data_IF_279575402448
#
_entry.id   IF_279575402448
#
_cell.length_a   1.000
_cell.length_b   1.000
_cell.length_c   1.000
_cell.angle_alpha   90.00
_cell.angle_beta   90.00
_cell.angle_gamma   90.00
#
_symmetry.space_group_name_H-M   'P 1'
#
loop_
_entity.id
_entity.type
_entity.pdbx_description
1 polymer ?
#
# COMPACT_ATOMS: atom_id res chain seq x y z
N UNK A 1 11.87 19.54 -11.14
CA UNK A 1 13.47 20.04 -10.72
C UNK A 1 13.85 19.01 -10.23
N UNK A 2 13.78 17.84 -11.05
CA UNK A 2 14.66 16.50 -10.28
C UNK A 2 16.10 16.55 -10.64
N UNK A 3 16.38 17.36 -8.93
CA UNK A 3 17.81 18.28 -8.66
C UNK A 3 18.29 17.02 -8.73
N UNK A 4 19.38 17.54 -9.42
CA UNK A 4 20.73 16.48 -9.80
C UNK A 4 21.68 16.29 -8.25
N UNK A 5 21.17 15.16 -7.74
CA UNK A 5 21.94 14.66 -6.63
C UNK A 5 22.77 13.22 -6.11
N UNK A 6 24.15 14.12 -6.73
CA UNK A 6 25.04 13.22 -7.36
C UNK A 6 25.18 11.87 -5.98
N UNK A 7 24.27 11.90 -4.87
CA UNK A 7 24.48 10.45 -3.97
C UNK A 7 23.58 9.48 -4.67
N UNK A 8 22.37 10.41 -5.31
CA UNK A 8 21.17 9.71 -5.98
C UNK A 8 21.80 8.87 -7.28
N UNK A 9 22.60 9.20 -8.03
CA UNK A 9 23.12 8.98 -9.53
C UNK A 9 24.35 8.19 -9.06
N UNK A 10 24.78 7.96 -7.95
CA UNK A 10 26.05 6.75 -7.03
C UNK A 10 25.44 6.18 -6.52
N UNK A 11 24.03 6.37 -6.09
CA UNK A 11 23.61 4.43 -5.33
C UNK A 11 22.80 3.93 -6.84
N UNK A 12 22.59 5.05 -8.10
CA UNK A 12 22.02 4.38 -9.06
C UNK A 12 22.75 3.17 -9.99
N UNK A 13 24.06 3.86 -10.11
CA UNK A 13 25.06 3.38 -10.33
C UNK A 13 25.60 2.00 -10.09
N UNK A 14 25.92 2.50 -8.67
CA UNK A 14 25.87 0.90 -7.75
C UNK A 14 25.04 -0.04 -8.11
N UNK A 15 23.97 -0.05 -7.72
CA UNK A 15 22.83 -0.78 -8.01
C UNK A 15 22.90 -1.58 -9.48
N UNK A 16 22.78 -0.43 -10.85
CA UNK A 16 22.92 -0.92 -11.51
C UNK A 16 24.73 -1.78 -12.15
N UNK A 17 25.52 -1.44 -11.42
CA UNK A 17 26.73 -2.72 -11.42
C UNK A 17 26.84 -3.94 -10.66
N UNK A 18 25.89 -3.57 -9.76
CA UNK A 18 25.55 -5.36 -9.02
C UNK A 18 24.85 -5.81 -9.97
N UNK A 19 23.65 -5.27 -10.47
CA UNK A 19 22.52 -5.78 -11.45
C UNK A 19 23.45 -6.53 -12.41
N UNK A 20 24.48 -6.06 -13.11
CA UNK A 20 25.37 -6.20 -13.97
C UNK A 20 25.79 -7.59 -13.73
N UNK A 21 26.98 -7.31 -12.89
CA UNK A 21 27.65 -8.26 -12.36
C UNK A 21 27.17 -10.00 -12.03
N UNK A 22 25.27 -9.99 -11.06
CA UNK A 22 24.93 -10.75 -10.83
C UNK A 22 24.12 -11.78 -12.31
N UNK A 23 24.05 -10.52 -13.21
CA UNK A 23 23.89 -11.56 -14.49
C UNK A 23 24.74 -11.71 -15.30
N UNK A 24 26.36 -11.37 -15.28
CA UNK A 24 27.13 -12.14 -15.57
C UNK A 24 27.63 -11.53 -16.77
N UNK A 25 26.92 -9.88 -17.12
CA UNK A 25 27.41 -9.22 -17.82
C UNK A 25 28.70 -8.64 -17.78
N UNK A 26 29.43 -8.60 -19.12
CA UNK A 26 30.79 -7.63 -18.82
C UNK A 26 30.95 -5.75 -18.44
N UNK A 27 29.88 -5.57 -18.93
CA UNK A 27 29.51 -4.16 -18.76
C UNK A 27 28.21 -3.81 -18.33
N UNK A 28 27.84 -2.80 -17.88
CA UNK A 28 26.40 -1.67 -17.34
C UNK A 28 26.39 -1.00 -18.80
N UNK A 29 24.94 -2.32 -18.93
CA UNK A 29 23.76 -1.04 -19.94
C UNK A 29 22.55 -0.64 -19.66
N UNK A 30 21.77 0.36 -20.34
CA UNK A 30 20.91 0.83 -19.87
C UNK A 30 19.69 0.05 -19.38
N UNK A 31 19.82 -1.66 -19.78
CA UNK A 31 18.44 -2.51 -18.86
C UNK A 31 18.89 -2.52 -17.35
N UNK A 32 20.65 -2.38 -17.25
CA UNK A 32 20.63 -2.92 -15.98
C UNK A 32 20.19 -1.32 -15.10
N UNK A 33 20.73 -0.02 -15.77
CA UNK A 33 20.38 1.52 -15.21
C UNK A 33 18.46 0.99 -14.69
N UNK A 34 17.83 0.72 -15.78
CA UNK A 34 16.13 0.65 -15.55
C UNK A 34 16.06 -0.50 -14.18
N UNK A 35 16.72 -1.40 -14.44
CA UNK A 35 16.62 -2.03 -13.44
C UNK A 35 16.59 -1.93 -11.97
N UNK A 36 17.82 -0.94 -12.03
CA UNK A 36 18.15 -0.33 -10.26
C UNK A 36 16.95 0.33 -9.85
N UNK A 37 16.93 1.12 -10.79
CA UNK A 37 15.51 2.04 -10.35
C UNK A 37 14.27 1.56 -9.77
N UNK A 38 14.41 0.82 -10.42
CA UNK A 38 12.98 -0.17 -9.95
C UNK A 38 13.70 -1.05 -8.83
N UNK A 39 14.45 -1.35 -8.69
CA UNK A 39 14.86 -2.01 -7.49
C UNK A 39 15.16 -0.69 -6.38
N UNK A 40 15.63 0.52 -6.09
CA UNK A 40 15.83 1.32 -5.42
C UNK A 40 14.41 1.51 -5.01
N UNK A 41 13.51 2.17 -6.41
CA UNK A 41 12.21 2.30 -6.26
C UNK A 41 11.38 1.61 -4.87
N UNK A 42 11.16 0.33 -4.99
CA UNK A 42 10.61 -1.03 -4.45
C UNK A 42 11.43 -1.16 -3.15
N UNK A 43 12.74 -0.81 -2.82
CA UNK A 43 13.41 -0.77 -1.59
C UNK A 43 12.90 0.45 -0.69
N UNK A 44 13.07 1.63 -1.24
CA UNK A 44 12.07 3.10 -0.43
C UNK A 44 10.75 2.54 -0.46
N UNK A 45 9.96 2.35 -1.12
CA UNK A 45 8.39 1.76 -0.93
C UNK A 45 8.56 0.66 0.20
N UNK A 46 9.21 -0.18 0.45
CA UNK A 46 9.41 -1.07 1.50
C UNK A 46 9.54 -0.76 2.49
N UNK A 47 10.65 0.10 2.57
CA UNK A 47 11.24 0.67 3.77
C UNK A 47 10.05 2.00 4.59
N UNK A 48 9.74 2.62 3.39
CA UNK A 48 8.71 3.92 3.93
C UNK A 48 7.42 3.03 4.69
N UNK A 49 6.84 2.02 3.99
CA UNK A 49 5.78 1.33 4.90
C UNK A 49 5.75 0.15 5.67
N UNK A 50 7.09 -0.02 5.66
CA UNK A 50 7.53 -0.75 7.02
C UNK A 50 7.92 0.01 7.87
N UNK A 51 8.21 0.90 7.99
CA UNK A 51 7.72 2.22 9.45
C UNK A 51 6.52 2.33 10.22
N UNK A 52 5.20 2.24 8.80
CA UNK A 52 3.81 2.70 8.97
C UNK A 52 3.64 2.22 11.00
N UNK A 53 2.93 3.14 11.27
CA UNK A 53 2.31 2.72 12.64
C UNK A 53 1.35 1.58 12.40
N UNK A 54 0.98 0.20 13.42
CA UNK A 54 -0.10 -0.83 13.59
C UNK A 54 -1.17 -0.59 12.44
N UNK A 55 -2.05 0.86 12.97
CA UNK A 55 -2.77 0.86 12.41
C UNK A 55 -3.33 1.29 10.90
N UNK A 56 -2.48 2.14 10.50
CA UNK A 56 -2.24 2.65 9.26
C UNK A 56 -1.75 1.37 7.89
N UNK A 57 -0.75 0.42 8.54
CA UNK A 57 -0.64 -0.84 8.26
C UNK A 57 -1.90 -2.01 7.89
N UNK A 58 -3.02 -1.97 9.23
CA UNK A 58 -4.18 -2.34 8.46
C UNK A 58 -5.42 -1.79 7.91
N UNK A 59 -4.76 -0.82 7.73
CA UNK A 59 -6.11 0.05 6.51
C UNK A 59 -5.28 -0.47 5.15
N UNK A 60 -3.95 -0.77 5.21
CA UNK A 60 -3.68 -0.65 3.68
C UNK A 60 -3.96 -2.19 3.40
N UNK A 61 -3.96 -3.42 4.60
CA UNK A 61 -4.55 -4.65 4.62
C UNK A 61 -5.78 -4.67 4.44
N UNK A 62 -6.80 -3.72 4.46
CA UNK A 62 -8.45 -3.66 5.00
C UNK A 62 -8.10 -3.52 2.88
N UNK A 63 -7.80 -2.85 2.41
CA UNK A 63 -7.82 -2.11 0.70
C UNK A 63 -7.53 -3.58 0.22
N UNK A 64 -6.24 -3.70 0.72
CA UNK A 64 -5.79 -5.00 -0.18
C UNK A 64 -6.74 -6.05 -0.66
N UNK A 65 -7.62 -6.75 0.85
CA UNK A 65 -8.31 -7.67 1.19
C UNK A 65 -9.92 -7.56 -0.21
N UNK A 66 -9.98 -6.12 -0.12
CA UNK A 66 -11.37 -5.95 -0.66
C UNK A 66 -11.26 -5.60 -1.96
N UNK A 67 -10.12 -4.94 -2.47
CA UNK A 67 -9.48 -5.54 -3.72
C UNK A 67 -9.38 -6.80 -4.26
N UNK A 68 -9.39 -7.62 -3.65
CA UNK A 68 -9.20 -9.13 -3.73
C UNK A 68 -10.07 -9.58 -3.96
N UNK A 69 -11.26 -9.10 -3.26
CA UNK A 69 -12.77 -9.46 -3.12
C UNK A 69 -13.58 -8.56 -4.14
N UNK A 70 -12.94 -8.50 -5.26
CA UNK A 70 -13.29 -7.66 -6.68
C UNK A 70 -13.99 -6.28 -6.09
N UNK A 71 -13.59 -5.51 -4.87
CA UNK A 71 -13.66 -4.37 -4.61
C UNK A 71 -12.78 -2.95 -5.26
N UNK A 72 -13.00 -2.80 -6.55
CA UNK A 72 -11.83 -2.19 -6.69
C UNK A 72 -11.24 -0.84 -5.87
N UNK A 73 -12.54 0.22 -5.69
CA UNK A 73 -12.18 1.29 -5.06
C UNK A 73 -13.04 1.13 -4.34
N UNK A 74 -13.19 0.70 -3.31
CA UNK A 74 -13.69 0.99 -2.00
C UNK A 74 -14.11 2.69 -1.31
N UNK A 75 -15.30 2.54 -0.76
CA UNK A 75 -15.83 3.80 -0.23
C UNK A 75 -15.29 3.92 1.24
N UNK A 76 -14.53 4.77 2.35
CA UNK A 76 -14.01 5.08 4.01
C UNK A 76 -15.07 4.42 4.37
N UNK A 77 -16.63 4.24 4.05
CA UNK A 77 -17.32 3.52 5.14
C UNK A 77 -16.71 1.79 5.10
N UNK A 78 -16.45 1.36 3.88
CA UNK A 78 -16.21 0.31 3.67
C UNK A 78 -15.29 -0.73 4.12
N UNK A 79 -14.06 0.50 3.79
CA UNK A 79 -12.70 0.32 4.50
C UNK A 79 -12.94 0.42 5.81
N UNK A 80 -13.47 1.13 6.40
CA UNK A 80 -13.52 1.29 7.76
C UNK A 80 -14.25 -0.10 8.27
N UNK A 81 -15.10 -0.79 7.82
CA UNK A 81 -16.00 -1.71 8.23
C UNK A 81 -14.81 -2.96 8.04
N UNK A 82 -14.04 -3.46 7.16
CA UNK A 82 -13.08 -4.31 6.97
C UNK A 82 -11.85 -4.41 7.65
N UNK A 83 -11.38 -2.95 7.88
CA UNK A 83 -10.12 -2.62 9.59
C UNK A 83 -11.31 -2.76 11.00
N UNK A 84 -12.09 -2.76 11.39
CA UNK A 84 -12.52 -3.17 12.38
C UNK A 84 -12.58 -5.02 12.53
N UNK A 85 -13.15 -5.34 11.51
CA UNK A 85 -12.71 -6.91 11.20
C UNK A 85 -11.52 -7.67 11.75
N UNK A 86 -10.47 -6.94 11.06
CA UNK A 86 -9.25 -6.95 11.21
C UNK A 86 -8.72 -7.07 12.40
N UNK A 87 -9.07 -5.58 13.02
CA UNK A 87 -8.49 -5.18 14.47
C UNK A 87 -9.03 -6.51 15.29
N UNK A 88 -10.25 -6.99 15.02
CA UNK A 88 -10.86 -8.16 15.80
C UNK A 88 -9.91 -9.55 15.73
N UNK A 89 -9.68 -9.74 14.73
CA UNK A 89 -9.09 -10.91 14.70
C UNK A 89 -7.61 -10.98 15.41
N UNK A 90 -7.05 -9.61 15.58
CA UNK A 90 -5.71 -9.65 15.96
C UNK A 90 -6.01 -9.37 17.35
N UNK A 91 -6.93 -8.88 17.98
CA UNK A 91 -7.56 -8.54 19.49
C UNK A 91 -6.93 -7.17 19.36
N UNK A 92 -6.72 -6.20 18.24
CA UNK A 92 -6.73 -4.83 18.74
C UNK A 92 -8.11 -3.49 19.21
N UNK A 93 -8.07 -3.12 19.91
CA UNK A 93 -8.88 -2.49 19.88
C UNK A 93 -8.78 -1.52 18.19
N UNK A 94 -10.47 -1.08 17.92
CA UNK A 94 -10.23 -0.24 16.71
C UNK A 94 -10.46 1.27 16.93
N UNK A 95 -9.78 2.09 16.09
CA UNK A 95 -10.01 3.27 15.98
C UNK A 95 -11.18 3.90 15.69
N UNK A 96 -11.61 5.01 16.25
CA UNK A 96 -12.74 5.71 15.80
C UNK A 96 -12.96 6.24 13.67
N UNK A 97 -13.56 5.86 13.75
CA UNK A 97 -14.29 6.39 12.29
C UNK A 97 -13.21 7.75 11.82
N UNK A 98 -13.34 8.86 12.49
CA UNK A 98 -12.60 10.04 12.35
C UNK A 98 -11.02 9.89 12.80
N UNK A 99 -10.45 9.10 13.01
CA UNK A 99 -9.15 8.88 13.38
C UNK A 99 -8.91 8.24 12.29
N UNK A 100 -9.65 7.27 12.20
CA UNK A 100 -9.28 6.14 10.87
C UNK A 100 -9.26 7.39 9.38
N UNK A 101 -10.19 7.90 9.47
CA UNK A 101 -10.10 9.33 8.24
C UNK A 101 -9.13 10.26 8.48
N UNK A 102 -8.63 10.21 9.10
CA UNK A 102 -7.09 11.19 9.39
C UNK A 102 -5.77 10.20 8.68
N UNK A 103 -5.89 9.04 9.12
CA UNK A 103 -4.88 7.87 8.54
C UNK A 103 -4.66 8.20 7.12
N UNK A 104 -6.08 7.89 6.64
CA UNK A 104 -6.40 8.07 5.42
C UNK A 104 -5.81 9.11 4.31
N UNK A 105 -5.99 10.23 5.34
CA UNK A 105 -5.58 11.44 4.67
C UNK A 105 -4.02 11.61 4.84
N UNK A 106 -3.44 10.90 5.89
CA UNK A 106 -2.25 10.45 6.13
C UNK A 106 -1.37 10.14 4.96
N UNK A 107 -1.98 8.92 4.45
CA UNK A 107 -1.56 8.30 3.15
C UNK A 107 -1.63 8.45 2.33
N UNK A 108 -2.69 9.32 2.07
CA UNK A 108 -2.89 10.07 1.01
C UNK A 108 -1.51 11.16 0.44
N UNK A 109 -1.37 11.93 1.86
CA UNK A 109 -0.11 12.78 1.65
C UNK A 109 1.10 12.13 1.63
N UNK A 110 1.03 11.08 1.81
CA UNK A 110 2.27 10.14 1.57
C UNK A 110 2.80 9.09 0.19
N UNK A 111 1.37 9.52 -0.48
CA UNK A 111 0.91 8.94 -1.84
C UNK A 111 1.16 7.57 -1.97
N UNK A 112 0.86 6.61 -0.57
CA UNK A 112 0.29 5.42 -0.43
C UNK A 112 -0.58 4.98 -1.56
N UNK A 113 -1.59 6.06 -1.14
CA UNK A 113 -3.45 6.10 -1.62
C UNK A 113 -3.91 7.41 -2.00
N UNK A 114 -4.94 6.98 -3.11
CA UNK A 114 -5.31 8.39 -2.86
C UNK A 114 -6.72 8.41 -2.61
N UNK A 115 -7.48 9.63 -2.03
CA UNK A 115 -8.91 9.99 -1.07
C UNK A 115 -9.29 10.35 -1.92
N UNK A 116 -10.26 10.49 -3.12
CA UNK A 116 -11.41 11.24 -3.24
C UNK A 116 -12.43 11.39 -2.84
N UNK A 117 -13.02 12.82 -2.85
CA UNK A 117 -14.64 13.66 -2.03
C UNK A 117 -15.12 12.99 -3.85
N UNK A 118 -16.55 12.20 -2.81
CA UNK A 118 -17.70 11.78 -3.85
C UNK A 118 -18.67 12.34 -2.96
N UNK A 119 -19.91 12.82 -3.92
CA UNK A 119 -21.19 13.16 -3.51
C UNK A 119 -22.17 12.07 -3.87
N UNK A 120 -22.89 11.69 -2.93
CA UNK A 120 -23.68 10.57 -3.52
C UNK A 120 -25.57 11.18 -2.70
N UNK A 121 -25.42 12.48 -2.94
CA UNK A 121 -27.06 13.27 -3.15
C UNK A 121 -27.24 12.76 -1.37
N UNK A 122 -28.73 12.55 -1.33
CA UNK A 122 -29.24 12.05 -0.45
C UNK A 122 -28.49 11.23 0.73
N UNK A 123 -27.46 10.73 0.16
CA UNK A 123 -26.62 9.62 1.20
C UNK A 123 -25.56 10.23 1.66
N UNK A 124 -25.49 11.75 1.47
CA UNK A 124 -24.36 12.45 1.58
C UNK A 124 -23.04 12.64 1.07
N UNK A 125 -21.87 12.78 1.40
CA UNK A 125 -20.01 12.84 0.92
C UNK A 125 -19.47 11.35 1.54
N UNK A 126 -18.94 10.64 1.20
CA UNK A 126 -18.16 9.94 1.34
C UNK A 126 -16.41 9.94 0.21
N UNK A 127 -15.89 9.00 1.12
CA UNK A 127 -14.23 9.19 0.43
C UNK A 127 -14.44 7.82 -0.85
N UNK A 128 -13.68 7.91 -1.91
CA UNK A 128 -13.54 6.74 -2.11
C UNK A 128 -12.26 6.73 -2.53
N UNK A 129 -12.02 5.28 -2.30
CA UNK A 129 -10.20 5.36 -1.82
C UNK A 129 -9.13 4.26 -2.66
N UNK A 130 -8.08 4.70 -3.34
CA UNK A 130 -7.87 4.14 -4.65
C UNK A 130 -6.03 3.81 -4.48
N UNK A 131 -5.68 2.84 -4.10
CA UNK A 131 -4.54 2.37 -3.64
C UNK A 131 -3.56 2.65 -4.67
N UNK A 132 -2.40 3.73 -4.52
CA UNK A 132 -1.27 3.79 -5.75
C UNK A 132 -0.52 3.18 -5.92
N UNK A 133 -0.11 3.03 -4.69
CA UNK A 133 1.36 1.70 -4.56
C UNK A 133 1.24 0.55 -4.97
N UNK A 134 1.72 -0.38 -5.90
CA UNK A 134 1.69 -1.81 -6.13
C UNK A 134 1.40 -2.59 -5.14
N UNK A 135 0.01 -3.42 -5.49
CA UNK A 135 -0.64 -4.12 -4.11
C UNK A 135 0.50 -5.57 -3.48
N UNK A 136 1.58 -5.80 -4.52
CA UNK A 136 2.31 -6.55 -4.41
C UNK A 136 3.76 -5.91 -3.12
N UNK A 137 3.77 -4.72 -3.68
CA UNK A 137 4.74 -4.05 -2.53
C UNK A 137 4.04 -4.21 -1.25
N UNK A 138 2.87 -3.29 -1.04
CA UNK A 138 2.13 -4.05 0.45
C UNK A 138 2.10 -4.62 0.70
N UNK A 139 1.83 -5.95 0.33
CA UNK A 139 1.43 -7.25 0.63
C UNK A 139 2.76 -7.71 0.90
N UNK A 140 4.38 -7.52 0.32
CA UNK A 140 5.18 -7.78 0.96
C UNK A 140 5.69 -7.35 2.23
N UNK A 141 5.47 -6.25 2.28
CA UNK A 141 5.79 -5.25 3.65
C UNK A 141 4.69 -6.43 5.08
N UNK A 142 3.34 -6.60 4.53
CA UNK A 142 2.33 -7.42 5.61
C UNK A 142 2.79 -8.65 5.80
N UNK A 143 3.34 -9.45 4.82
CA UNK A 143 3.74 -10.22 4.72
C UNK A 143 5.13 -10.69 5.80
N UNK A 144 6.22 -9.45 5.46
CA UNK A 144 7.29 -9.15 6.64
C UNK A 144 6.47 -9.24 8.41
N UNK A 145 5.44 -8.77 8.56
CA UNK A 145 5.14 -8.36 9.95
C UNK A 145 4.71 -9.74 10.68
N UNK A 146 5.01 -10.05 11.75
CA UNK A 146 4.56 -11.17 12.32
C UNK A 146 3.34 -11.41 12.58
N UNK A 147 2.66 -10.05 13.19
CA UNK A 147 1.27 -9.79 13.57
C UNK A 147 0.37 -10.21 12.71
N UNK A 148 0.72 -9.52 11.62
CA UNK A 148 -0.47 -9.28 10.19
C UNK A 148 -0.48 -9.90 8.83
N UNK A 149 0.83 -10.74 8.98
CA UNK A 149 0.80 -11.87 8.07
C UNK A 149 -0.07 -13.00 7.83
N UNK A 150 -0.91 -12.96 9.37
CA UNK A 150 -2.21 -14.06 9.25
C UNK A 150 -3.19 -13.55 8.46
N UNK A 151 -3.18 -12.01 8.44
CA UNK A 151 -4.91 -11.40 7.65
C UNK A 151 -4.54 -11.77 6.22
N UNK A 152 -3.56 -11.82 5.78
CA UNK A 152 -3.74 -11.95 3.94
C UNK A 152 -4.26 -12.97 3.45
N UNK A 153 -4.71 -14.12 4.16
CA UNK A 153 -5.49 -15.08 3.62
C UNK A 153 -6.81 -14.80 4.28
N UNK A 154 -7.36 -13.70 5.08
CA UNK A 154 -8.72 -13.39 5.67
C UNK A 154 -9.36 -13.44 4.62
N UNK A 155 -10.56 -13.72 4.27
CA UNK A 155 -11.39 -13.25 3.22
C UNK A 155 -12.94 -12.87 4.17
N UNK A 156 -12.77 -11.28 3.80
CA UNK A 156 -13.82 -10.29 4.37
C UNK A 156 -15.07 -10.41 4.19
N UNK A 157 -16.04 -10.24 5.54
CA UNK A 157 -17.43 -10.43 5.18
C UNK A 157 -18.45 -9.63 4.86
N UNK A 158 -17.61 -8.30 4.94
CA UNK A 158 -17.91 -6.76 4.49
C UNK A 158 -18.22 -7.23 2.66
N UNK A 159 -17.18 -7.46 2.00
CA UNK A 159 -17.44 -7.75 0.60
C UNK A 159 -18.41 -8.68 0.12
N UNK A 160 -19.15 -9.71 0.78
CA UNK A 160 -19.91 -10.06 0.00
C UNK A 160 -21.32 -10.03 -0.04
N UNK A 161 -21.57 -8.80 0.08
CA UNK A 161 -23.03 -7.93 0.22
C UNK A 161 -23.36 -7.88 -0.98
N UNK A 162 -22.43 -6.90 -1.56
CA UNK A 162 -22.40 -6.60 -3.17
C UNK A 162 -22.89 -7.28 -4.48
N UNK A 163 -22.55 -8.71 -4.49
CA UNK A 163 -22.42 -9.49 -5.58
C UNK A 163 -23.96 -10.06 -5.51
N UNK A 164 -25.05 -9.40 -5.31
CA UNK A 164 -26.61 -9.70 -4.90
C UNK A 164 -27.42 -8.81 -6.05
N UNK A 165 -26.43 -7.76 -7.03
CA UNK A 165 -27.58 -6.78 -7.78
C UNK A 165 -27.26 -7.28 -9.29
#
# INVERSE_FOLDING_TARGET
AEHGDARRAIDLLRVAAEVAERNGDERVEEKHVRLAQNIIERGRIFEALSTLPLHSKLILTSLILLKRSGVGEPISGTVYQAYRELCGLIGVEPLTNRRVSSLISELDMLGVLKSDLVNRGRYGRTRKITLLTPVGEVEEVIENDELLSSLLNHVLRVGLRRDRR
#
